data_IF_845168584648
#
_entry.id   IF_845168584648
#
_cell.length_a   1.000
_cell.length_b   1.000
_cell.length_c   1.000
_cell.angle_alpha   90.00
_cell.angle_beta   90.00
_cell.angle_gamma   90.00
#
_symmetry.space_group_name_H-M   'P 1'
#
loop_
_entity.id
_entity.type
_entity.pdbx_description
1 polymer ?
#
# COMPACT_ATOMS: atom_id res chain seq x y z
N UNK A 1 21.79 -33.88 -8.60
CA UNK A 1 21.52 -32.68 -9.07
C UNK A 1 20.36 -31.92 -9.36
N UNK A 2 19.43 -31.36 -8.69
CA UNK A 2 18.03 -30.58 -9.14
C UNK A 2 18.93 -29.24 -10.21
N UNK A 3 17.99 -29.69 -11.98
CA UNK A 3 17.65 -28.65 -12.81
C UNK A 3 16.99 -27.54 -12.27
N UNK A 4 17.36 -26.49 -12.77
CA UNK A 4 15.67 -25.16 -12.67
C UNK A 4 14.96 -25.70 -13.98
N UNK A 5 13.97 -25.86 -13.65
CA UNK A 5 12.00 -25.69 -14.24
C UNK A 5 11.72 -24.67 -14.72
N UNK A 6 11.56 -24.11 -15.90
CA UNK A 6 10.71 -22.96 -15.81
C UNK A 6 8.86 -23.30 -15.42
N UNK A 7 8.06 -22.08 -14.87
CA UNK A 7 6.65 -22.07 -14.04
C UNK A 7 6.53 -20.63 -14.96
N UNK A 8 5.54 -20.57 -15.70
CA UNK A 8 4.80 -19.28 -15.90
C UNK A 8 3.15 -19.15 -14.59
N UNK A 9 3.23 -18.03 -13.80
CA UNK A 9 2.07 -17.27 -13.07
C UNK A 9 1.00 -17.53 -13.44
N UNK A 10 0.10 -17.88 -12.25
CA UNK A 10 -1.06 -18.33 -13.44
C UNK A 10 -1.52 -16.58 -13.30
N UNK A 11 -2.45 -16.01 -14.50
CA UNK A 11 -3.43 -14.70 -14.25
C UNK A 11 -4.18 -14.71 -13.06
N UNK A 12 -4.26 -13.58 -12.38
CA UNK A 12 -4.63 -13.19 -11.15
C UNK A 12 -5.23 -11.38 -11.24
N UNK A 13 -6.75 -11.72 -11.00
CA UNK A 13 -7.37 -9.93 -10.80
C UNK A 13 -6.71 -9.80 -9.21
N UNK A 14 -6.43 -8.59 -9.02
CA UNK A 14 -6.35 -7.86 -7.57
C UNK A 14 -7.34 -6.40 -7.52
N UNK A 15 -7.60 -6.28 -6.18
CA UNK A 15 -8.27 -5.13 -6.29
C UNK A 15 -7.17 -4.54 -5.50
N UNK A 16 -7.58 -2.89 -6.29
CA UNK A 16 -6.20 -1.96 -6.01
C UNK A 16 -7.11 -0.46 -5.22
N UNK A 17 -6.18 0.26 -4.92
CA UNK A 17 -7.12 1.49 -4.22
C UNK A 17 -5.89 2.73 -4.77
N UNK A 18 -5.15 4.08 -5.43
CA UNK A 18 -4.69 4.59 -5.12
C UNK A 18 -4.66 5.18 -4.42
N UNK A 19 -3.98 5.98 -3.15
CA UNK A 19 -3.84 7.01 -2.34
C UNK A 19 -3.03 7.94 -3.01
N UNK A 20 -3.86 9.25 -2.52
CA UNK A 20 -4.38 10.63 -3.62
C UNK A 20 -3.24 11.82 -2.05
N UNK A 21 -2.52 11.06 -1.20
CA UNK A 21 -1.70 12.28 -0.32
C UNK A 21 -2.61 12.59 0.64
N UNK A 22 -4.33 12.82 0.62
CA UNK A 22 -4.94 13.54 1.53
C UNK A 22 -5.56 12.59 2.92
N UNK A 23 -5.89 13.34 3.92
CA UNK A 23 -6.56 12.80 4.62
C UNK A 23 -7.66 11.98 4.66
N UNK A 24 -8.22 12.45 3.40
CA UNK A 24 -9.74 11.72 3.12
C UNK A 24 -9.21 10.51 2.70
N UNK A 25 -8.44 10.62 1.51
CA UNK A 25 -8.24 9.12 0.41
C UNK A 25 -7.18 8.21 2.10
N UNK A 26 -6.79 8.66 2.52
CA UNK A 26 -5.77 8.15 3.82
C UNK A 26 -6.73 7.39 4.53
N UNK A 27 -8.06 8.02 5.26
CA UNK A 27 -8.87 7.21 5.92
C UNK A 27 -9.68 5.99 4.92
N UNK A 28 -10.17 6.38 3.59
CA UNK A 28 -10.83 5.97 3.08
C UNK A 28 -9.77 4.31 2.99
N UNK A 29 -8.77 4.49 2.40
CA UNK A 29 -8.03 3.41 2.90
C UNK A 29 -7.94 2.57 3.50
N UNK A 30 -7.46 3.37 4.80
CA UNK A 30 -7.88 2.31 6.05
C UNK A 30 -8.95 1.84 6.42
N UNK A 31 -9.99 2.27 6.03
CA UNK A 31 -11.59 1.57 6.15
C UNK A 31 -11.80 0.51 5.59
N UNK A 32 -10.90 0.65 4.15
CA UNK A 32 -10.95 -0.39 3.05
C UNK A 32 -10.59 -1.65 3.49
N UNK A 33 -9.52 -1.34 4.41
CA UNK A 33 -8.42 -2.87 4.72
C UNK A 33 -8.87 -3.03 5.99
N UNK A 34 -9.78 -2.02 6.94
CA UNK A 34 -10.41 -2.35 8.18
C UNK A 34 -11.76 -3.33 7.87
N UNK A 35 -12.79 -3.18 7.08
CA UNK A 35 -13.45 -3.66 6.22
C UNK A 35 -13.53 -4.91 5.63
N UNK A 36 -11.65 -5.37 5.95
CA UNK A 36 -11.17 -6.80 4.94
C UNK A 36 -10.34 -7.54 5.97
N UNK A 37 -10.47 -6.83 7.06
CA UNK A 37 -10.01 -7.35 8.61
C UNK A 37 -8.35 -7.35 7.92
N UNK A 38 -8.11 -6.21 7.85
CA UNK A 38 -6.21 -5.54 7.86
C UNK A 38 -6.48 -4.68 8.51
N UNK A 39 -4.89 -4.03 8.89
CA UNK A 39 -5.00 -2.94 9.82
C UNK A 39 -3.78 -2.25 9.15
N UNK A 40 -4.54 -1.15 8.99
CA UNK A 40 -3.21 -0.16 8.92
C UNK A 40 -3.67 1.46 9.42
N UNK A 41 -2.41 2.24 9.80
CA UNK A 41 -2.46 3.72 10.61
C UNK A 41 -2.07 5.01 9.52
N UNK A 42 -2.62 5.97 9.14
CA UNK A 42 -2.85 7.04 8.83
C UNK A 42 -2.09 7.47 9.46
N UNK A 43 -0.93 8.24 9.39
CA UNK A 43 0.28 9.21 9.94
C UNK A 43 -0.33 10.59 8.57
N UNK A 44 -0.55 11.88 9.47
CA UNK A 44 -0.47 13.14 8.84
C UNK A 44 0.74 13.36 9.14
N UNK A 45 0.96 14.62 8.16
CA UNK A 45 2.50 15.19 7.64
C UNK A 45 2.79 16.05 8.63
N UNK A 46 3.92 16.31 9.10
CA UNK A 46 4.80 16.74 10.23
C UNK A 46 4.96 18.72 9.95
N UNK A 47 4.36 19.24 10.20
CA UNK A 47 4.80 20.34 9.54
C UNK A 47 6.40 21.10 9.83
N UNK A 48 7.48 21.61 9.25
CA UNK A 48 8.49 21.96 9.34
C UNK A 48 8.66 22.95 10.05
N UNK A 49 9.92 22.51 10.95
CA UNK A 49 10.69 23.17 12.52
C UNK A 49 9.56 22.98 14.05
N UNK A 50 8.58 22.12 13.69
CA UNK A 50 8.00 21.42 15.40
C UNK A 50 8.72 19.88 15.04
N UNK A 51 8.99 19.54 16.13
CA UNK A 51 9.48 18.17 16.93
C UNK A 51 8.32 18.13 17.82
N UNK A 52 7.68 16.80 17.74
CA UNK A 52 7.00 16.06 18.85
C UNK A 52 7.84 15.04 19.52
N UNK A 53 8.89 14.78 19.15
CA UNK A 53 10.33 14.04 19.86
C UNK A 53 9.46 12.56 19.30
N UNK A 54 8.55 12.29 18.52
CA UNK A 54 8.13 10.83 18.13
C UNK A 54 8.46 10.69 16.74
N UNK A 55 8.21 11.83 15.45
CA UNK A 55 8.46 11.85 14.69
C UNK A 55 9.44 12.99 13.82
N UNK A 56 9.72 13.02 12.92
CA UNK A 56 10.88 13.42 11.79
C UNK A 56 10.06 14.76 11.25
N UNK A 57 10.50 16.42 11.79
CA UNK A 57 9.71 17.82 11.25
C UNK A 57 9.64 17.54 9.34
N UNK A 58 8.72 17.71 9.14
CA UNK A 58 8.44 17.85 7.85
C UNK A 58 8.66 16.46 6.95
N UNK A 59 8.46 15.36 7.99
CA UNK A 59 7.94 14.17 7.33
C UNK A 59 6.72 14.32 6.60
N UNK A 60 6.30 14.18 5.60
CA UNK A 60 5.45 14.20 4.94
C UNK A 60 4.09 12.54 5.29
N UNK A 61 2.98 12.86 4.72
CA UNK A 61 1.87 11.57 5.57
C UNK A 61 1.93 10.89 4.65
N UNK A 62 1.81 9.27 5.87
CA UNK A 62 2.24 7.88 5.17
C UNK A 62 0.88 7.31 5.93
N UNK A 63 0.65 6.16 5.06
CA UNK A 63 0.12 5.00 5.48
C UNK A 63 0.48 3.71 6.04
N UNK A 64 0.26 3.31 7.32
CA UNK A 64 1.33 2.38 7.40
C UNK A 64 0.22 0.85 7.70
N UNK A 65 0.88 0.14 6.72
CA UNK A 65 0.12 -1.13 6.54
C UNK A 65 0.88 -2.23 7.95
N UNK A 66 -0.22 -2.83 8.12
CA UNK A 66 0.33 -4.68 8.66
C UNK A 66 0.45 -5.73 7.59
N UNK A 67 1.69 -5.96 6.87
CA UNK A 67 1.68 -7.25 5.87
C UNK A 67 1.94 -8.23 6.25
N UNK A 68 2.27 -9.59 5.46
CA UNK A 68 3.10 -10.68 5.71
C UNK A 68 4.49 -10.48 5.86
N UNK A 69 5.33 -9.45 5.51
CA UNK A 69 6.73 -8.73 5.85
C UNK A 69 6.77 -8.01 6.58
N UNK A 70 5.80 -7.88 7.38
CA UNK A 70 6.30 -6.79 8.71
C UNK A 70 5.45 -5.38 8.25
N UNK A 71 5.47 -4.44 9.28
CA UNK A 71 5.00 -3.24 8.80
C UNK A 71 5.58 -2.26 7.86
N UNK A 72 4.95 -2.33 6.70
CA UNK A 72 5.44 -1.48 5.85
C UNK A 72 4.36 -0.10 5.39
N UNK A 73 5.27 0.75 5.09
CA UNK A 73 4.98 2.48 4.53
C UNK A 73 4.37 2.65 3.25
N UNK A 74 2.96 3.29 3.28
CA UNK A 74 2.62 3.54 1.77
C UNK A 74 2.78 5.21 1.75
N UNK A 75 3.09 5.63 0.26
CA UNK A 75 3.53 7.05 0.15
C UNK A 75 2.39 7.74 -0.72
N UNK A 76 2.31 8.63 -0.92
CA UNK A 76 1.48 9.78 -1.78
C UNK A 76 1.53 8.83 -3.17
N UNK A 77 0.70 8.73 -4.26
CA UNK A 77 0.56 7.93 -5.39
C UNK A 77 0.97 6.54 -5.44
N UNK A 78 1.35 5.93 -3.73
CA UNK A 78 1.37 4.66 -4.01
C UNK A 78 -0.20 3.55 -4.28
N UNK A 79 -0.28 2.50 -4.98
CA UNK A 79 -1.24 1.97 -4.19
C UNK A 79 -1.10 0.93 -3.27
N UNK A 80 -2.39 0.73 -3.09
CA UNK A 80 -2.57 -0.28 -1.84
C UNK A 80 -3.04 -1.41 -2.41
N UNK A 81 -2.89 -2.53 -2.62
CA UNK A 81 -3.22 -3.93 -3.04
C UNK A 81 -4.19 -5.02 -2.24
N UNK A 82 -5.11 -5.70 -2.49
CA UNK A 82 -5.27 -6.37 -1.97
C UNK A 82 -5.34 -7.62 -2.79
N UNK A 83 -4.15 -8.74 -2.37
CA UNK A 83 -3.63 -9.49 -2.83
C UNK A 83 -4.66 -10.86 -2.86
N UNK A 84 -4.52 -11.82 -4.02
CA UNK A 84 -5.42 -13.12 -4.14
C UNK A 84 -5.95 -14.33 -2.78
N UNK A 85 -5.15 -13.84 -1.41
CA UNK A 85 -5.18 -14.22 -0.08
C UNK A 85 -5.66 -13.15 1.08
N UNK A 86 -6.13 -12.91 0.36
CA UNK A 86 -7.08 -11.18 1.19
C UNK A 86 -5.35 -10.25 1.99
N UNK A 87 -4.64 -10.68 1.49
CA UNK A 87 -2.94 -9.89 2.23
C UNK A 87 -3.05 -8.27 1.34
N UNK A 88 -2.89 -7.27 1.98
CA UNK A 88 -2.41 -6.05 1.55
C UNK A 88 -0.63 -6.03 1.94
N UNK A 89 -0.34 -4.95 0.91
CA UNK A 89 0.45 -4.74 0.66
C UNK A 89 0.56 -3.49 -0.19
N UNK A 90 1.36 -1.97 -0.07
CA UNK A 90 1.70 -0.66 -1.00
C UNK A 90 2.81 -1.33 -2.16
N UNK A 91 2.55 -0.81 -3.29
CA UNK A 91 3.07 -1.02 -4.78
C UNK A 91 2.97 0.65 -5.13
N UNK A 92 4.67 0.82 -5.58
CA UNK A 92 4.81 2.49 -6.12
C UNK A 92 3.96 1.69 -7.53
N UNK A 93 3.75 3.23 -7.99
CA UNK A 93 2.64 3.00 -9.09
C UNK A 93 3.31 2.72 -10.86
N UNK A 94 4.85 2.92 -10.24
CA UNK A 94 5.58 2.44 -12.23
C UNK A 94 5.89 1.12 -11.77
N UNK A 95 5.66 0.40 -10.75
CA UNK A 95 5.37 -0.88 -10.42
C UNK A 95 4.64 -1.79 -11.02
N UNK A 96 2.90 -0.70 -10.24
CA UNK A 96 2.08 -1.28 -10.55
C UNK A 96 1.06 -1.39 -11.96
N UNK A 97 1.55 -0.43 -12.54
CA UNK A 97 1.36 -0.05 -14.41
C UNK A 97 1.98 -0.92 -15.02
N UNK A 98 3.25 -1.27 -14.86
CA UNK A 98 4.17 -2.58 -15.27
C UNK A 98 3.24 -3.71 -14.91
N UNK A 99 2.91 -3.87 -14.51
CA UNK A 99 2.09 -5.31 -13.35
C UNK A 99 1.26 -5.94 -13.62
N UNK A 100 -0.01 -4.64 -13.72
CA UNK A 100 -1.54 -4.61 -14.07
C UNK A 100 -1.71 -3.98 -14.64
N UNK A 101 -2.89 -4.22 -15.29
CA UNK A 101 -4.24 -3.70 -16.32
C UNK A 101 -5.31 -3.76 -15.69
N UNK A 102 -6.58 -2.57 -15.96
CA UNK A 102 -7.50 -2.58 -15.73
C UNK A 102 -8.30 -3.73 -16.49
N UNK A 103 -8.90 -4.19 -15.45
CA UNK A 103 -10.32 -5.04 -15.38
C UNK A 103 -11.68 -4.90 -15.75
N UNK A 104 -12.04 -4.45 -16.60
CA UNK A 104 -14.01 -4.27 -16.42
C UNK A 104 -13.60 -2.40 -16.13
N UNK A 105 -14.14 -1.51 -17.07
CA UNK A 105 -14.69 -0.06 -16.81
C UNK A 105 -16.35 -0.10 -17.00
#
# INVERSE_FOLDING_TARGET
MAVPIKYRKMPVEVEAMQWDGTALGGLEVVQWMALNDAMATYMAAQPEGESDGFTIPGCPAQIYLETLEGTMAATEGDYIIRGVAGEFYPCNPDIFHKTYELVNA
#
